data_IF_107855068742
#
_entry.id   IF_107855068742
#
_cell.length_a   1.000
_cell.length_b   1.000
_cell.length_c   1.000
_cell.angle_alpha   90.00
_cell.angle_beta   90.00
_cell.angle_gamma   90.00
#
_symmetry.space_group_name_H-M   'P 1'
#
loop_
_entity.id
_entity.type
_entity.pdbx_description
1 polymer ?
#
# COMPACT_ATOMS: atom_id res chain seq x y z
N UNK A 1 19.19 19.30 12.63
CA UNK A 1 18.11 18.51 13.53
C UNK A 1 17.25 17.44 12.77
N UNK A 2 16.57 16.52 13.49
CA UNK A 2 16.35 15.13 12.90
C UNK A 2 14.77 15.97 12.01
N UNK A 3 14.58 15.39 11.24
CA UNK A 3 13.71 15.75 9.75
C UNK A 3 12.84 14.52 9.05
N UNK A 4 11.68 14.16 8.59
CA UNK A 4 11.29 12.85 8.70
C UNK A 4 10.89 13.66 7.42
N UNK A 5 10.91 12.24 6.44
CA UNK A 5 10.46 12.11 4.95
C UNK A 5 9.54 11.27 4.79
N UNK A 6 8.73 11.28 3.85
CA UNK A 6 7.70 10.29 3.45
C UNK A 6 7.64 9.92 1.57
N UNK A 7 7.65 8.71 1.59
CA UNK A 7 7.43 8.53 0.32
C UNK A 7 6.28 8.91 -0.45
N UNK A 8 6.51 9.29 -2.08
CA UNK A 8 5.70 10.18 -2.73
C UNK A 8 5.73 9.16 -3.98
N UNK A 9 5.08 9.57 -5.27
CA UNK A 9 4.99 8.71 -6.17
C UNK A 9 4.19 9.13 -7.56
N UNK A 10 4.36 8.78 -8.68
CA UNK A 10 4.05 9.55 -9.69
C UNK A 10 3.75 8.41 -10.68
N UNK A 11 2.80 7.21 -10.19
CA UNK A 11 2.32 6.10 -10.48
C UNK A 11 0.78 6.49 -10.76
N UNK A 12 -0.02 5.43 -11.45
CA UNK A 12 -1.58 5.44 -11.68
C UNK A 12 -2.28 4.42 -10.23
N UNK A 13 -1.31 3.86 -9.88
CA UNK A 13 -1.73 2.92 -8.59
C UNK A 13 -1.77 3.37 -7.65
N UNK A 14 -2.72 3.92 -6.64
CA UNK A 14 -3.22 4.18 -5.07
C UNK A 14 -3.16 3.36 -4.03
N UNK A 15 -2.41 2.12 -4.47
CA UNK A 15 -1.57 0.97 -3.56
C UNK A 15 -0.42 1.96 -3.22
N UNK A 16 0.21 2.74 -3.77
CA UNK A 16 1.43 2.74 -3.68
C UNK A 16 1.32 4.33 -2.24
N UNK A 17 0.47 5.44 -2.23
CA UNK A 17 -0.18 6.39 -1.82
C UNK A 17 -0.58 5.26 -0.38
N UNK A 18 -1.11 4.72 -0.27
CA UNK A 18 -1.65 3.53 0.55
C UNK A 18 -0.51 3.14 1.57
N UNK A 19 0.62 2.82 1.32
CA UNK A 19 1.50 2.82 1.55
C UNK A 19 2.24 3.84 2.55
N UNK A 20 2.68 4.85 1.85
CA UNK A 20 2.57 6.17 2.47
C UNK A 20 1.72 6.38 3.89
N UNK A 21 0.45 6.49 3.64
CA UNK A 21 -0.39 6.39 4.53
C UNK A 21 0.31 5.78 6.22
N UNK A 22 0.42 4.54 5.74
CA UNK A 22 1.17 3.59 6.57
C UNK A 22 2.25 3.74 7.07
N UNK A 23 3.14 4.13 6.54
CA UNK A 23 4.45 4.61 6.88
C UNK A 23 4.51 6.37 7.74
N UNK A 24 3.20 7.04 7.45
CA UNK A 24 3.02 8.43 7.60
C UNK A 24 2.93 8.69 9.45
N UNK A 25 1.93 7.03 9.65
CA UNK A 25 1.83 6.96 11.33
C UNK A 25 2.83 6.79 12.17
N UNK A 26 4.30 6.55 11.46
CA UNK A 26 5.60 6.64 12.66
C UNK A 26 6.10 7.65 12.01
N UNK A 27 5.76 8.81 11.94
CA UNK A 27 6.42 10.21 11.47
C UNK A 27 5.81 10.86 12.26
N UNK A 28 5.90 11.73 13.42
CA UNK A 28 5.87 12.97 14.16
C UNK A 28 5.19 14.24 13.08
N UNK A 29 5.97 14.09 11.96
CA UNK A 29 5.42 15.16 10.98
C UNK A 29 6.29 14.87 9.88
N UNK A 30 5.76 15.34 8.29
CA UNK A 30 6.53 14.85 7.08
C UNK A 30 7.42 16.57 6.59
N UNK A 31 8.29 16.29 6.85
CA UNK A 31 9.06 17.50 6.24
C UNK A 31 9.44 17.57 4.72
N UNK A 32 9.34 16.34 4.63
CA UNK A 32 9.73 16.36 2.78
C UNK A 32 9.21 15.22 2.32
N UNK A 33 8.62 15.07 0.90
CA UNK A 33 8.37 14.34 0.13
C UNK A 33 9.71 13.84 -0.60
N UNK A 34 9.95 12.47 -0.93
CA UNK A 34 10.46 11.55 -1.88
C UNK A 34 9.81 11.11 -2.43
N UNK A 35 10.15 11.30 -4.11
CA UNK A 35 9.65 10.28 -4.82
C UNK A 35 10.51 9.18 -5.11
N UNK A 36 9.93 8.22 -4.97
CA UNK A 36 10.56 6.32 -4.68
C UNK A 36 11.72 6.71 -6.00
N UNK A 37 10.52 6.67 -7.25
CA UNK A 37 11.56 6.83 -8.32
C UNK A 37 12.58 7.58 -9.02
N UNK A 38 12.60 8.66 -7.95
CA UNK A 38 13.37 10.06 -8.71
C UNK A 38 14.23 10.29 -7.53
N UNK A 39 14.80 9.18 -6.88
CA UNK A 39 15.58 9.59 -5.33
C UNK A 39 16.61 10.51 -5.80
N UNK A 40 17.66 10.65 -6.24
CA UNK A 40 18.67 11.11 -7.05
C UNK A 40 18.14 12.92 -6.90
N UNK A 41 16.86 12.95 -7.09
CA UNK A 41 16.81 14.65 -7.72
C UNK A 41 16.63 15.30 -6.51
N UNK A 42 16.55 14.59 -5.18
CA UNK A 42 15.85 15.23 -4.08
C UNK A 42 17.11 16.03 -2.81
N UNK A 43 16.82 17.35 -2.97
CA UNK A 43 17.35 18.15 -2.39
C UNK A 43 16.75 18.86 -1.22
N UNK A 44 17.55 18.48 -0.08
CA UNK A 44 17.20 19.44 1.55
C UNK A 44 17.37 20.72 1.32
N UNK A 45 16.53 21.28 2.54
CA UNK A 45 16.91 22.81 2.99
C UNK A 45 17.89 23.58 3.58
N UNK A 46 18.76 22.37 4.08
CA UNK A 46 20.07 22.72 4.55
C UNK A 46 20.85 21.57 4.94
N UNK A 47 22.15 21.57 5.06
CA UNK A 47 23.27 20.70 5.25
C UNK A 47 23.67 20.02 6.64
N UNK A 48 22.55 20.65 7.93
CA UNK A 48 22.69 20.19 8.98
C UNK A 48 21.96 19.70 9.40
N UNK A 49 20.80 18.93 8.67
CA UNK A 49 19.57 17.93 9.12
C UNK A 49 20.18 16.59 9.12
N UNK A 50 19.66 15.45 9.70
CA UNK A 50 19.30 14.56 9.46
C UNK A 50 18.02 13.95 9.41
N UNK A 51 18.09 13.26 8.11
CA UNK A 51 16.59 12.70 7.73
C UNK A 51 16.20 11.70 7.70
N UNK A 52 15.09 11.33 8.37
CA UNK A 52 14.67 9.99 8.68
C UNK A 52 13.80 9.64 7.32
N UNK A 53 14.00 8.39 6.50
CA UNK A 53 13.16 7.92 5.82
C UNK A 53 12.58 6.56 6.01
N UNK A 54 11.38 5.87 5.70
CA UNK A 54 10.57 4.28 6.07
C UNK A 54 10.75 4.25 4.48
N UNK A 55 11.54 3.48 3.93
CA UNK A 55 11.94 2.94 3.01
C UNK A 55 10.87 1.74 2.47
N UNK A 56 9.47 1.46 2.25
CA UNK A 56 8.90 0.72 2.17
C UNK A 56 7.80 0.45 0.79
N UNK A 57 7.88 -0.27 0.16
CA UNK A 57 7.29 -0.74 -1.10
C UNK A 57 7.48 -1.59 -2.36
N UNK A 58 7.15 -1.49 -3.48
CA UNK A 58 7.51 -2.12 -4.90
C UNK A 58 8.88 -0.64 -5.01
N UNK A 59 10.21 -1.75 -5.85
CA UNK A 59 10.94 -0.98 -6.12
C UNK A 59 11.11 -1.57 -7.30
N UNK A 60 11.39 -1.50 -8.96
CA UNK A 60 11.20 0.34 -9.04
C UNK A 60 10.56 1.04 -10.16
N UNK A 61 10.29 1.39 -10.74
CA UNK A 61 9.99 2.00 -12.13
C UNK A 61 11.14 2.32 -12.84
N UNK A 62 11.98 3.25 -12.09
CA UNK A 62 13.29 3.95 -12.31
C UNK A 62 14.53 3.34 -11.32
N UNK A 63 14.66 1.74 -11.25
CA UNK A 63 15.73 1.11 -10.83
C UNK A 63 17.20 2.24 -10.76
N UNK A 64 17.57 2.78 -12.34
CA UNK A 64 18.93 3.45 -11.68
C UNK A 64 18.94 4.84 -11.18
N UNK A 65 17.74 5.16 -10.56
CA UNK A 65 17.97 6.16 -9.30
C UNK A 65 17.82 5.97 -8.12
N UNK A 66 18.28 3.95 -8.04
CA UNK A 66 18.83 3.85 -6.51
C UNK A 66 20.15 3.33 -6.79
N UNK A 67 20.73 3.19 -5.38
CA UNK A 67 20.51 3.73 -4.30
C UNK A 67 20.23 4.85 -4.04
N UNK A 68 19.81 5.44 -2.90
CA UNK A 68 20.07 6.95 -2.30
C UNK A 68 21.24 7.31 -1.99
N UNK A 69 21.28 8.52 -2.77
CA UNK A 69 23.00 8.93 -2.62
C UNK A 69 23.37 10.18 -1.67
N UNK A 70 21.96 10.80 -1.35
CA UNK A 70 22.06 11.88 -0.28
C UNK A 70 22.79 11.37 1.24
N UNK A 71 23.61 11.93 1.54
CA UNK A 71 24.23 11.66 2.73
C UNK A 71 23.84 12.02 4.29
N UNK A 72 22.58 13.11 4.20
CA UNK A 72 21.87 13.44 5.51
C UNK A 72 20.78 12.56 5.68
N UNK A 73 20.26 11.15 4.78
CA UNK A 73 18.92 10.61 4.81
C UNK A 73 19.66 9.70 4.93
N UNK A 74 19.18 8.60 6.41
CA UNK A 74 19.20 7.47 6.83
C UNK A 74 17.94 6.42 6.78
N UNK A 75 17.76 5.97 5.89
CA UNK A 75 16.82 4.93 5.33
C UNK A 75 16.13 3.91 6.15
N UNK A 76 15.47 3.46 7.01
CA UNK A 76 14.88 2.34 7.24
C UNK A 76 14.36 1.48 6.03
N UNK A 77 15.06 0.43 5.95
CA UNK A 77 14.60 -0.80 4.86
C UNK A 77 13.93 -1.71 5.37
N UNK A 78 12.56 -1.48 5.19
CA UNK A 78 11.53 -2.08 5.64
C UNK A 78 10.31 -2.65 4.58
N UNK A 79 10.19 -3.43 4.45
CA UNK A 79 8.69 -4.25 3.48
C UNK A 79 8.70 -4.24 2.00
N UNK A 80 10.43 -3.95 1.58
CA UNK A 80 10.55 -3.67 0.71
C UNK A 80 10.53 -4.92 -0.31
N UNK A 81 10.04 -5.31 -1.87
CA UNK A 81 9.52 -5.93 -3.03
C UNK A 81 10.63 -5.66 -4.18
N UNK A 82 11.47 -6.17 -3.97
CA UNK A 82 12.33 -5.96 -6.08
C UNK A 82 11.49 -7.27 -6.39
N UNK A 83 11.08 -6.62 -7.58
CA UNK A 83 10.53 -7.85 -8.64
C UNK A 83 11.28 -8.30 -9.49
N UNK A 84 11.58 -9.43 -10.00
CA UNK A 84 12.13 -10.12 -10.72
C UNK A 84 13.06 -9.03 -11.97
N UNK A 85 12.62 -8.76 -12.77
CA UNK A 85 12.56 -7.79 -13.70
C UNK A 85 14.02 -6.83 -13.36
N UNK A 86 13.77 -6.33 -12.32
CA UNK A 86 14.61 -4.96 -11.82
C UNK A 86 15.65 -5.76 -11.06
N UNK A 87 16.05 -7.09 -10.47
CA UNK A 87 16.63 -7.86 -9.59
C UNK A 87 18.26 -7.30 -10.13
N UNK A 88 18.56 -7.76 -11.34
CA UNK A 88 19.84 -7.61 -12.08
C UNK A 88 20.53 -5.99 -11.84
N UNK A 89 19.35 -4.86 -11.67
CA UNK A 89 20.22 -3.50 -10.75
C UNK A 89 20.32 -3.30 -9.81
N UNK A 90 19.73 -4.04 -9.00
CA UNK A 90 19.79 -3.89 -7.33
C UNK A 90 21.08 -4.89 -6.85
N UNK A 91 21.11 -5.88 -7.88
CA UNK A 91 22.70 -6.55 -7.52
C UNK A 91 23.67 -6.24 -7.87
N UNK A 92 23.70 -4.59 -7.87
CA UNK A 92 25.16 -4.19 -8.77
C UNK A 92 25.99 -3.58 -7.22
N UNK A 93 27.47 -3.72 -7.34
CA UNK A 93 28.08 -3.79 -6.13
C UNK A 93 27.69 -2.39 -5.25
N UNK A 94 27.10 -1.49 -6.09
CA UNK A 94 26.89 0.15 -5.21
C UNK A 94 25.41 -0.21 -4.27
N UNK A 95 25.02 -0.63 -4.78
CA UNK A 95 23.84 -0.83 -4.25
C UNK A 95 23.64 -2.60 -2.84
N UNK A 96 24.45 -3.28 -3.16
CA UNK A 96 24.73 -4.41 -2.60
C UNK A 96 25.54 -3.47 -1.46
N UNK A 97 26.54 -2.68 -1.67
CA UNK A 97 27.22 -1.95 -0.67
C UNK A 97 25.91 -0.68 0.44
N UNK A 98 25.34 -0.59 -0.41
CA UNK A 98 24.28 0.40 0.39
C UNK A 98 23.53 -0.41 1.17
N UNK A 99 22.63 -1.61 0.69
CA UNK A 99 21.69 -2.72 1.06
C UNK A 99 22.98 -3.17 2.83
N UNK A 100 24.00 -3.41 3.03
CA UNK A 100 24.52 -3.80 3.84
C UNK A 100 24.89 -2.34 5.03
N UNK A 101 25.03 -1.50 4.04
CA UNK A 101 25.21 -0.09 5.27
C UNK A 101 23.86 -0.39 6.17
N UNK A 102 22.97 0.17 5.51
CA UNK A 102 21.75 0.35 6.37
C UNK A 102 20.41 -0.67 6.65
N UNK A 103 21.10 -1.93 6.60
CA UNK A 103 20.67 -3.44 6.69
C UNK A 103 20.91 -3.71 8.34
N UNK A 104 19.88 -4.68 8.73
CA UNK A 104 19.04 -5.62 7.86
C UNK A 104 18.29 -5.10 7.15
N UNK A 105 17.89 -5.76 5.57
CA UNK A 105 16.70 -5.24 5.12
C UNK A 105 15.62 -6.06 5.47
N UNK A 106 13.92 -5.46 5.82
CA UNK A 106 13.00 -6.56 5.93
C UNK A 106 12.47 -6.39 4.18
N UNK A 107 12.53 -7.56 4.37
CA UNK A 107 11.67 -8.33 3.06
C UNK A 107 9.78 -8.37 2.73
N UNK A 108 9.29 -7.64 2.02
CA UNK A 108 7.84 -7.91 1.96
C UNK A 108 7.59 -9.42 1.34
N UNK A 109 8.09 -9.84 0.42
CA UNK A 109 7.74 -11.47 0.23
C UNK A 109 9.04 -11.92 0.56
N UNK A 110 8.74 -13.33 0.72
CA UNK A 110 9.97 -14.51 0.31
C UNK A 110 10.67 -14.64 -0.74
N UNK A 111 10.22 -14.13 -1.78
CA UNK A 111 10.87 -14.43 -2.85
C UNK A 111 11.99 -12.90 -3.28
N UNK A 112 11.53 -11.74 -2.26
CA UNK A 112 12.58 -10.73 -1.91
C UNK A 112 13.45 -10.97 -0.99
N UNK A 113 13.28 -12.02 0.01
CA UNK A 113 14.37 -12.46 0.78
C UNK A 113 14.75 -13.14 0.29
N UNK A 114 14.75 -14.01 -0.48
CA UNK A 114 15.79 -15.19 -1.34
C UNK A 114 16.85 -14.29 -2.56
N UNK A 115 16.03 -13.48 -2.82
CA UNK A 115 16.50 -12.86 -3.10
C UNK A 115 18.17 -11.97 -2.58
N UNK A 116 17.71 -11.05 -1.37
CA UNK A 116 18.46 -10.70 -0.72
C UNK A 116 20.01 -11.54 -0.18
N UNK A 117 19.29 -12.59 0.09
CA UNK A 117 20.09 -13.82 0.83
C UNK A 117 20.90 -14.29 -0.34
N UNK A 118 20.49 -14.49 -1.85
CA UNK A 118 21.47 -14.54 -2.51
C UNK A 118 22.47 -13.61 -3.12
N UNK A 119 22.60 -12.52 -2.98
CA UNK A 119 23.14 -11.24 -2.75
C UNK A 119 23.93 -11.05 -1.61
N UNK A 120 24.01 -12.06 -0.43
CA UNK A 120 24.79 -11.80 -0.06
C UNK A 120 24.58 -10.72 0.98
N UNK A 121 23.21 -9.99 1.41
CA UNK A 121 22.67 -9.22 2.33
C UNK A 121 21.66 -9.66 3.03
N UNK A 122 22.39 -9.25 4.63
CA UNK A 122 21.13 -9.52 5.70
C UNK A 122 20.18 -9.18 5.55
N UNK A 123 18.76 -10.27 5.70
CA UNK A 123 17.62 -10.15 5.52
C UNK A 123 16.50 -10.86 6.41
N UNK A 124 15.22 -9.88 7.03
CA UNK A 124 14.48 -11.07 7.42
C UNK A 124 13.13 -10.88 6.72
N UNK A 125 11.85 -11.73 6.86
CA UNK A 125 10.85 -11.62 6.51
C UNK A 125 10.19 -10.25 6.91
N UNK A 126 9.12 -9.21 6.68
CA UNK A 126 8.83 -8.67 7.37
C UNK A 126 7.47 -8.22 7.37
N UNK A 127 6.85 -8.54 6.37
CA UNK A 127 5.78 -8.60 5.59
C UNK A 127 5.59 -6.82 5.03
N UNK A 128 3.92 -6.72 4.75
CA UNK A 128 3.52 -5.26 3.81
C UNK A 128 3.39 -4.04 4.85
N UNK A 129 3.84 -2.93 5.73
CA UNK A 129 3.85 -2.34 6.26
C UNK A 129 2.23 -1.64 6.89
N UNK A 130 1.53 -1.58 5.22
CA UNK A 130 -0.36 -1.79 5.05
C UNK A 130 -1.07 -2.22 6.70
N UNK A 131 0.01 -3.56 7.24
CA UNK A 131 -0.82 -3.97 8.12
C UNK A 131 -0.95 -3.60 9.31
N UNK A 132 0.08 -2.62 9.57
CA UNK A 132 0.15 -1.69 10.41
C UNK A 132 -1.52 -0.71 10.71
N UNK A 133 -2.12 -0.51 9.25
CA UNK A 133 -2.84 0.65 9.69
C UNK A 133 -3.67 0.35 10.57
N UNK A 134 -3.85 1.70 11.45
CA UNK A 134 -5.05 1.50 12.22
C UNK A 134 -6.65 2.23 11.63
N UNK A 135 -8.07 1.57 12.23
CA UNK A 135 -8.83 2.21 11.79
C UNK A 135 -9.07 3.13 12.20
N UNK A 136 -10.43 3.84 11.69
CA UNK A 136 -10.87 5.21 12.12
C UNK A 136 -11.98 4.89 13.25
N UNK A 137 -12.40 5.43 14.78
CA UNK A 137 -13.54 4.66 15.26
C UNK A 137 -14.57 5.08 15.16
N UNK A 138 -14.72 6.32 13.95
CA UNK A 138 -15.91 7.00 14.10
C UNK A 138 -16.17 6.99 12.64
N UNK A 139 -15.77 5.63 11.54
CA UNK A 139 -16.44 5.22 10.91
C UNK A 139 -17.19 4.00 10.56
N UNK A 140 -18.63 3.98 10.68
CA UNK A 140 -19.05 2.90 10.95
C UNK A 140 -19.48 2.25 9.51
N UNK A 141 -19.54 0.35 9.45
CA UNK A 141 -19.94 0.06 8.60
C UNK A 141 -21.10 0.23 7.46
N UNK A 142 -20.92 0.33 6.15
CA UNK A 142 -22.05 0.89 5.61
C UNK A 142 -22.52 -0.01 4.54
N UNK A 143 -23.96 -0.08 3.81
CA UNK A 143 -24.69 -1.41 3.62
C UNK A 143 -24.59 -1.33 2.23
N UNK A 144 -22.60 -1.48 1.78
CA UNK A 144 -22.23 -2.25 0.61
C UNK A 144 -20.84 -3.00 0.48
N UNK A 145 -20.90 -3.57 -0.23
CA UNK A 145 -19.68 -4.61 -0.52
C UNK A 145 -19.03 -3.72 -1.90
N UNK A 146 -17.49 -4.22 -1.65
CA UNK A 146 -16.69 -3.65 -2.40
C UNK A 146 -16.55 -4.56 -3.76
N UNK A 147 -16.30 -4.21 -5.16
CA UNK A 147 -15.67 -5.10 -6.21
C UNK A 147 -14.13 -4.10 -6.64
N UNK A 148 -12.86 -4.88 -6.01
CA UNK A 148 -11.84 -3.82 -6.01
C UNK A 148 -11.43 -4.73 -7.14
N UNK A 149 -11.07 -3.91 -8.34
CA UNK A 149 -10.13 -4.83 -10.12
C UNK A 149 -10.63 -5.99 -10.03
N UNK A 150 -11.54 -6.75 -10.07
CA UNK A 150 -12.11 -8.16 -10.42
C UNK A 150 -12.78 -8.19 -11.79
N UNK A 151 -12.74 -9.15 -12.23
CA UNK A 151 -13.42 -9.34 -13.62
C UNK A 151 -14.79 -9.01 -13.76
N UNK A 152 -15.13 -8.84 -14.71
CA UNK A 152 -16.21 -8.45 -15.32
C UNK A 152 -17.18 -9.61 -14.61
N UNK A 153 -16.85 -11.09 -15.07
CA UNK A 153 -17.90 -11.95 -14.72
C UNK A 153 -17.79 -12.20 -13.08
N UNK A 154 -16.34 -12.05 -12.45
CA UNK A 154 -16.79 -11.79 -10.85
C UNK A 154 -17.80 -10.74 -10.27
N UNK A 155 -17.71 -9.78 -10.87
CA UNK A 155 -18.63 -8.64 -10.64
C UNK A 155 -19.95 -8.78 -10.73
N UNK A 156 -20.40 -9.10 -12.27
CA UNK A 156 -21.39 -9.27 -12.26
C UNK A 156 -22.28 -10.79 -12.01
N UNK A 157 -21.58 -11.60 -11.06
CA UNK A 157 -21.81 -12.69 -10.27
C UNK A 157 -22.12 -11.98 -8.35
N UNK A 158 -20.90 -11.07 -8.46
CA UNK A 158 -21.24 -10.46 -7.25
C UNK A 158 -22.45 -9.77 -6.87
N UNK A 159 -23.17 -8.84 -8.03
CA UNK A 159 -24.14 -7.70 -8.53
C UNK A 159 -25.46 -8.81 -8.43
N UNK A 160 -25.39 -9.92 -8.96
CA UNK A 160 -26.71 -10.56 -8.83
C UNK A 160 -26.97 -11.63 -8.00
N UNK A 161 -26.19 -12.30 -7.16
CA UNK A 161 -25.83 -12.69 -5.60
C UNK A 161 -26.39 -11.49 -4.66
N UNK A 162 -25.98 -10.75 -4.41
CA UNK A 162 -25.47 -9.51 -3.12
C UNK A 162 -26.72 -9.24 -3.16
N UNK A 163 -27.15 -9.05 -1.93
CA UNK A 163 -28.20 -8.63 -0.79
C UNK A 163 -28.67 -6.99 -0.76
N UNK A 164 -26.85 -6.82 -1.22
CA UNK A 164 -26.23 -5.32 -0.71
C UNK A 164 -26.15 -4.84 -2.08
N UNK A 165 -25.92 -3.63 -2.16
CA UNK A 165 -25.17 -2.73 -3.33
C UNK A 165 -23.56 -3.06 -3.83
N UNK A 166 -23.36 -3.46 -4.60
CA UNK A 166 -21.65 -3.76 -4.96
C UNK A 166 -20.99 -2.65 -5.93
N UNK A 167 -20.47 -2.14 -5.15
CA UNK A 167 -19.42 -0.61 -5.70
C UNK A 167 -18.45 -1.45 -6.38
N UNK A 168 -18.68 -1.25 -7.60
CA UNK A 168 -16.73 -1.86 -8.48
C UNK A 168 -15.73 -0.22 -8.13
N UNK A 169 -14.87 -0.53 -8.00
CA UNK A 169 -13.64 0.23 -7.48
C UNK A 169 -12.39 -0.29 -8.46
N UNK A 170 -12.14 0.68 -9.02
CA UNK A 170 -10.29 0.51 -9.64
C UNK A 170 -9.34 0.82 -8.77
N UNK A 171 -8.14 0.33 -8.88
CA UNK A 171 -7.16 0.93 -7.74
C UNK A 171 -6.12 2.03 -8.67
N UNK A 172 -6.21 1.98 -10.45
CA UNK A 172 -5.54 3.07 -11.39
C UNK A 172 -6.54 4.37 -11.26
N UNK A 173 -5.91 5.30 -10.98
CA UNK A 173 -5.98 6.97 -11.03
C UNK A 173 -5.57 7.78 -11.84
N UNK A 174 -5.79 8.61 -12.73
CA UNK A 174 -5.80 9.75 -13.23
C UNK A 174 -4.31 10.45 -12.69
N UNK A 175 -3.25 9.90 -12.29
CA UNK A 175 -2.53 10.49 -11.25
C UNK A 175 -1.63 11.83 -11.82
N UNK A 176 -1.67 11.57 -13.39
CA UNK A 176 -0.89 13.18 -13.86
C UNK A 176 -1.62 14.11 -13.37
N UNK A 177 -2.22 14.48 -13.25
CA UNK A 177 -2.82 16.26 -12.39
C UNK A 177 -3.85 15.90 -10.88
N UNK A 178 -2.48 14.81 -10.50
CA UNK A 178 -2.71 15.26 -8.93
C UNK A 178 -1.25 15.62 -8.64
N UNK A 179 -1.43 16.39 -7.37
CA UNK A 179 -0.41 16.99 -5.91
C UNK A 179 -0.65 15.62 -5.50
N UNK A 180 0.70 15.59 -4.84
CA UNK A 180 1.24 14.26 -3.61
C UNK A 180 0.14 14.15 -2.64
N UNK A 181 -0.17 15.45 -2.37
CA UNK A 181 -1.20 15.67 -1.08
C UNK A 181 -2.53 15.27 -1.48
N UNK A 182 -2.90 15.57 -2.50
CA UNK A 182 -4.52 14.88 -3.33
C UNK A 182 -4.48 13.79 -3.72
N UNK A 183 -2.95 12.99 -3.90
CA UNK A 183 -2.87 11.52 -3.84
C UNK A 183 -2.89 10.70 -2.75
N UNK A 184 -2.78 11.62 -1.57
CA UNK A 184 -2.71 11.14 -0.18
C UNK A 184 -4.30 11.13 0.69
N UNK A 185 -5.17 12.08 -0.10
CA UNK A 185 -6.26 12.63 0.12
C UNK A 185 -6.99 11.45 -0.33
N UNK A 186 -6.78 11.18 -1.78
CA UNK A 186 -7.80 9.58 -2.08
C UNK A 186 -7.06 8.76 -1.95
N UNK A 187 -5.96 8.36 -1.23
CA UNK A 187 -5.41 7.12 -0.79
C UNK A 187 -6.30 6.95 0.42
N UNK A 188 -6.26 7.92 1.20
CA UNK A 188 -7.11 8.15 3.01
C UNK A 188 -8.95 7.97 2.91
N UNK A 189 -9.04 8.14 1.17
CA UNK A 189 -10.40 7.99 1.19
C UNK A 189 -10.68 6.48 0.91
N UNK A 190 -9.70 5.85 -0.14
CA UNK A 190 -9.60 4.61 -0.35
C UNK A 190 -10.05 3.38 0.78
N UNK A 191 -9.02 3.79 1.91
CA UNK A 191 -9.32 3.17 3.72
C UNK A 191 -10.59 3.50 4.03
N UNK A 192 -11.37 4.68 3.93
CA UNK A 192 -12.30 4.82 4.22
C UNK A 192 -13.42 4.13 3.63
N UNK A 193 -13.25 3.69 2.12
CA UNK A 193 -14.43 2.71 1.30
C UNK A 193 -13.84 1.42 1.99
N UNK A 194 -12.86 1.13 2.16
CA UNK A 194 -12.25 -0.08 2.84
C UNK A 194 -12.61 -0.73 3.83
N UNK A 195 -13.08 0.74 5.10
CA UNK A 195 -12.72 0.31 6.51
C UNK A 195 -14.65 0.10 6.71
N UNK A 196 -15.67 0.97 5.53
CA UNK A 196 -16.62 1.43 5.69
C UNK A 196 -17.64 -0.30 5.11
N UNK A 197 -16.90 -0.26 4.14
CA UNK A 197 -17.55 -1.64 3.74
C UNK A 197 -18.17 -3.03 4.52
N UNK A 198 -18.54 -3.99 3.90
CA UNK A 198 -19.17 -4.96 4.64
C UNK A 198 -18.40 -6.00 4.14
N UNK A 199 -18.03 -5.91 3.06
CA UNK A 199 -16.82 -7.21 2.42
C UNK A 199 -15.97 -6.16 1.30
N UNK A 200 -14.77 -6.76 1.31
CA UNK A 200 -13.87 -6.23 0.32
C UNK A 200 -13.48 -7.75 -0.66
N UNK A 201 -14.06 -7.71 -1.91
CA UNK A 201 -13.53 -8.75 -2.62
C UNK A 201 -12.38 -8.02 -3.76
N UNK A 202 -11.02 -8.41 -3.85
CA UNK A 202 -10.35 -7.98 -4.62
C UNK A 202 -9.05 -8.69 -4.99
N UNK A 203 -8.44 -8.19 -6.54
CA UNK A 203 -7.24 -9.31 -7.02
C UNK A 203 -5.99 -8.30 -5.93
N UNK A 204 -6.53 -7.47 -5.61
CA UNK A 204 -5.10 -6.27 -5.56
C UNK A 204 -4.55 -7.08 -4.06
N UNK A 205 -3.15 -6.86 -4.19
CA UNK A 205 -2.36 -7.00 -2.48
C UNK A 205 -2.98 -6.01 -1.29
N UNK A 206 -3.16 -4.07 -1.96
CA UNK A 206 -2.79 -3.41 -1.22
C UNK A 206 -4.94 -2.98 -1.33
N UNK A 207 -5.83 -3.52 -1.80
CA UNK A 207 -7.23 -3.78 -1.53
C UNK A 207 -7.31 -5.01 -0.44
N UNK A 208 -6.40 -6.05 -0.53
CA UNK A 208 -6.24 -7.23 0.40
C UNK A 208 -5.93 -7.09 1.79
N UNK A 209 -4.43 -6.60 2.24
CA UNK A 209 -3.68 -5.92 3.06
C UNK A 209 -4.46 -4.61 3.91
N UNK A 210 -4.50 -3.91 3.76
CA UNK A 210 -5.27 -2.99 4.36
C UNK A 210 -6.62 -3.14 5.12
N UNK A 211 -7.84 -3.51 3.83
CA UNK A 211 -8.90 -4.04 4.38
C UNK A 211 -8.73 -5.27 5.22
N UNK A 212 -7.93 -6.17 5.32
CA UNK A 212 -8.05 -6.96 6.27
C UNK A 212 -7.15 -6.53 7.98
N UNK A 213 -5.84 -5.49 8.06
CA UNK A 213 -5.72 -4.52 8.91
C UNK A 213 -6.27 -3.61 9.81
N UNK A 214 -7.58 -3.68 8.75
CA UNK A 214 -8.62 -2.65 9.47
C UNK A 214 -9.77 -3.03 9.82
N UNK A 215 -10.14 -4.74 9.40
CA UNK A 215 -10.82 -5.45 10.12
C UNK A 215 -11.89 -5.74 9.10
N UNK A 216 -12.02 -5.25 7.94
CA UNK A 216 -13.13 -5.64 6.90
C UNK A 216 -13.07 -7.13 6.72
N UNK A 217 -13.84 -8.00 6.48
CA UNK A 217 -13.82 -9.47 5.45
C UNK A 217 -13.70 -8.88 4.30
N UNK A 218 -12.12 -9.64 4.00
CA UNK A 218 -11.71 -9.60 2.94
C UNK A 218 -11.42 -10.98 2.01
N UNK A 219 -11.61 -11.31 1.05
CA UNK A 219 -11.30 -12.09 -0.01
C UNK A 219 -10.71 -11.49 -1.27
N UNK A 220 -9.35 -12.71 -1.10
CA UNK A 220 -8.73 -12.24 -2.37
C UNK A 220 -8.96 -13.33 -3.85
N UNK A 221 -9.17 -12.59 -4.63
CA UNK A 221 -9.30 -13.67 -5.91
C UNK A 221 -7.86 -13.45 -6.68
N UNK A 222 -7.34 -14.78 -6.45
CA UNK A 222 -6.08 -15.09 -7.37
C UNK A 222 -6.24 -15.31 -8.92
N UNK A 223 -5.65 -14.79 -9.52
CA UNK A 223 -5.84 -14.87 -11.12
C UNK A 223 -4.24 -15.79 -11.44
N UNK A 224 -4.54 -16.74 -12.10
CA UNK A 224 -3.28 -17.47 -12.75
C UNK A 224 -2.13 -16.62 -13.50
N UNK A 225 -0.89 -16.96 -13.13
CA UNK A 225 0.37 -16.17 -13.01
C UNK A 225 0.34 -14.64 -12.89
N UNK A 226 -0.57 -14.17 -12.30
CA UNK A 226 -1.08 -12.21 -11.87
C UNK A 226 -0.32 -12.31 -10.09
N UNK A 227 1.18 -11.71 -10.24
CA UNK A 227 1.44 -11.46 -9.16
C UNK A 227 2.27 -12.14 -7.58
N UNK A 228 2.45 -13.56 -8.71
CA UNK A 228 2.42 -14.68 -7.57
C UNK A 228 3.61 -14.39 -6.73
N UNK A 229 4.48 -13.43 -7.41
CA UNK A 229 5.68 -13.12 -6.20
C UNK A 229 5.66 -12.34 -5.26
N UNK A 230 4.95 -11.25 -5.77
CA UNK A 230 4.00 -10.23 -4.84
C UNK A 230 3.21 -10.55 -3.84
N UNK A 231 2.79 -11.59 -3.78
CA UNK A 231 1.89 -12.41 -2.72
C UNK A 231 2.51 -13.39 -1.84
N UNK A 232 3.60 -13.93 -2.39
CA UNK A 232 4.27 -14.52 -1.42
C UNK A 232 4.74 -14.44 0.04
N UNK A 233 4.19 -15.73 0.79
CA UNK A 233 4.33 -15.11 2.51
C UNK A 233 2.94 -14.06 3.10
N UNK A 234 2.41 -13.62 2.23
CA UNK A 234 1.27 -12.47 2.36
C UNK A 234 -0.46 -13.27 1.77
N UNK A 235 -0.49 -13.98 1.02
CA UNK A 235 -1.85 -14.63 0.75
C UNK A 235 -2.42 -15.42 1.56
N UNK A 236 -1.70 -15.95 2.38
CA UNK A 236 -1.88 -17.20 3.46
C UNK A 236 -2.38 -16.52 4.79
N UNK A 237 -2.35 -15.12 4.82
CA UNK A 237 -2.76 -13.99 6.09
C UNK A 237 -4.09 -14.02 5.69
N UNK A 238 -4.85 -13.99 4.64
CA UNK A 238 -6.36 -13.71 4.20
C UNK A 238 -6.95 -14.66 3.61
N UNK A 239 -8.19 -14.80 3.70
CA UNK A 239 -9.36 -16.10 2.72
C UNK A 239 -8.62 -15.58 1.22
N UNK A 240 -8.69 -16.16 0.41
CA UNK A 240 -8.46 -16.71 -0.87
C UNK A 240 -8.89 -17.90 -1.39
N UNK A 241 -9.36 -17.48 -3.08
CA UNK A 241 -9.44 -18.78 -4.00
C UNK A 241 -9.69 -18.19 -5.26
N UNK A 242 -9.25 -18.82 -6.13
CA UNK A 242 -8.91 -18.63 -7.90
C UNK A 242 -10.61 -18.10 -8.25
N UNK A 243 -10.30 -17.11 -9.17
CA UNK A 243 -11.72 -17.13 -9.89
C UNK A 243 -12.28 -17.90 -10.19
N UNK A 244 -11.46 -19.09 -10.95
CA UNK A 244 -12.83 -20.19 -11.19
C UNK A 244 -13.05 -20.68 -10.39
N UNK A 245 -12.98 -20.97 -8.77
CA UNK A 245 -13.41 -21.36 -7.47
C UNK A 245 -14.60 -20.63 -7.70
N UNK A 246 -14.45 -19.28 -7.27
CA UNK A 246 -15.42 -18.39 -7.11
C UNK A 246 -16.55 -17.99 -8.18
N UNK A 247 -16.63 -18.28 -9.37
CA UNK A 247 -17.71 -18.28 -10.09
C UNK A 247 -18.38 -19.72 -9.95
N UNK A 248 -17.48 -20.82 -9.56
CA UNK A 248 -18.05 -22.04 -9.36
C UNK A 248 -19.37 -21.57 -8.09
N UNK A 249 -19.29 -20.20 -7.01
CA UNK A 249 -20.23 -20.21 -5.71
C UNK A 249 -19.30 -21.01 -4.40
N UNK A 250 -18.43 -21.14 -4.78
CA UNK A 250 -17.07 -21.30 -3.80
C UNK A 250 -17.44 -20.33 -2.54
N UNK A 251 -17.66 -19.07 -2.39
CA UNK A 251 -18.16 -18.12 -1.56
C UNK A 251 -19.54 -17.54 -1.57
N UNK A 252 -20.33 -17.37 -0.49
CA UNK A 252 -21.32 -16.80 0.04
C UNK A 252 -20.94 -15.32 -0.04
N UNK A 253 -21.11 -14.11 -1.05
CA UNK A 253 -21.02 -12.77 -0.45
C UNK A 253 -21.73 -12.04 0.32
N UNK A 254 -23.15 -12.84 1.03
CA UNK A 254 -23.80 -12.03 1.70
C UNK A 254 -23.39 -12.84 3.03
N UNK A 255 -22.78 -13.81 3.08
CA UNK A 255 -22.08 -14.42 4.35
C UNK A 255 -20.63 -14.39 4.31
N UNK A 256 -20.42 -13.07 4.87
CA UNK A 256 -19.04 -12.71 4.43
C UNK A 256 -17.50 -13.84 5.32
N UNK A 257 -16.86 -14.45 5.87
CA UNK A 257 -15.74 -14.87 6.22
C UNK A 257 -15.03 -13.95 7.41
N UNK A 258 -15.08 -14.31 8.28
CA UNK A 258 -13.96 -13.12 9.41
C UNK A 258 -12.83 -14.10 9.28
N UNK A 259 -11.79 -12.09 8.93
CA UNK A 259 -10.99 -12.51 9.20
C UNK A 259 -9.71 -13.72 9.85
N UNK A 260 -9.00 -14.10 9.47
CA UNK A 260 -7.18 -14.82 9.77
C UNK A 260 -7.32 -14.01 11.37
N UNK A 261 -6.38 -14.07 12.24
CA UNK A 261 -5.65 -13.13 13.28
C UNK A 261 -4.07 -13.39 12.98
N UNK A 262 -3.69 -14.40 12.04
CA UNK A 262 -2.23 -14.39 11.89
C UNK A 262 -1.59 -13.88 11.36
N UNK A 263 -2.31 -12.70 10.83
CA UNK A 263 -1.38 -11.36 10.68
C UNK A 263 -0.86 -10.52 11.72
N UNK A 264 -1.17 -10.51 12.89
CA UNK A 264 -1.22 -9.84 14.21
C UNK A 264 0.49 -9.96 14.40
N UNK A 265 1.32 -10.83 14.99
CA UNK A 265 2.19 -10.94 14.97
C UNK A 265 3.60 -10.32 13.52
N UNK A 266 3.36 -10.14 12.77
CA UNK A 266 3.43 -9.69 11.82
C UNK A 266 3.68 -7.83 11.83
N UNK A 267 2.50 -7.53 12.30
CA UNK A 267 1.86 -6.18 12.66
C UNK A 267 2.72 -6.04 13.63
N UNK A 268 2.82 -6.35 15.06
CA UNK A 268 3.39 -6.00 16.27
C UNK A 268 4.48 -5.52 15.75
N UNK A 269 5.72 -6.45 15.00
CA UNK A 269 6.65 -6.71 14.67
C UNK A 269 7.19 -5.72 13.52
N UNK A 270 6.42 -4.80 12.58
CA UNK A 270 6.66 -4.14 12.33
C UNK A 270 6.47 -2.55 12.76
N UNK A 271 5.47 -2.63 13.77
CA UNK A 271 4.98 -1.55 14.84
C UNK A 271 6.48 -1.18 15.77
N UNK A 272 7.31 -2.60 16.18
CA UNK A 272 7.79 -1.97 16.91
C UNK A 272 9.13 -2.05 16.41
N UNK A 273 9.69 -2.18 14.96
CA UNK A 273 10.74 -1.67 14.61
C UNK A 273 11.05 -0.48 13.68
N UNK A 274 9.41 0.30 13.45
CA UNK A 274 8.92 1.33 13.34
C UNK A 274 9.13 2.62 13.93
N UNK A 275 8.73 2.08 15.31
CA UNK A 275 8.63 2.65 16.64
C UNK A 275 9.81 2.93 16.94
N UNK A 276 10.29 2.02 17.14
CA UNK A 276 12.24 2.03 17.35
C UNK A 276 13.29 3.15 16.63
N UNK A 277 13.20 2.79 15.56
CA UNK A 277 13.74 3.68 14.55
C UNK A 277 13.54 5.20 13.95
N UNK A 278 11.89 6.02 14.15
CA UNK A 278 11.89 7.15 14.44
C UNK A 278 11.67 7.28 15.68
N UNK A 279 11.19 7.01 16.92
CA UNK A 279 11.02 7.19 18.05
C UNK A 279 9.40 7.90 18.41
N UNK A 280 8.64 7.43 17.04
CA UNK A 280 7.55 7.96 17.42
C UNK A 280 6.02 7.17 16.64
N UNK A 281 5.14 6.78 17.02
CA UNK A 281 3.63 5.82 16.87
C UNK A 281 2.91 6.42 16.77
N UNK A 282 2.31 6.90 16.28
CA UNK A 282 0.75 7.70 16.27
C UNK A 282 -0.20 6.11 16.72
N UNK A 283 -1.57 6.54 17.48
CA UNK A 283 -2.13 5.34 17.87
C UNK A 283 -3.45 5.63 16.68
N UNK A 284 -4.03 6.66 16.63
CA UNK A 284 -4.65 7.40 15.36
C UNK A 284 -5.14 6.67 14.11
N UNK A 285 -6.05 6.52 13.48
CA UNK A 285 -6.29 6.25 12.37
C UNK A 285 -5.89 6.69 11.08
N UNK A 286 -5.95 6.35 9.96
CA UNK A 286 -5.65 6.98 8.38
C UNK A 286 -5.76 7.86 8.29
N UNK A 287 -7.14 8.96 8.59
CA UNK A 287 -7.05 10.06 8.91
C UNK A 287 -6.15 10.76 9.73
N UNK A 288 -5.49 10.61 10.70
CA UNK A 288 -4.64 11.21 11.98
C UNK A 288 -5.41 11.85 12.46
N UNK A 289 -6.63 11.98 13.42
CA UNK A 289 -7.42 12.58 14.12
C UNK A 289 -8.60 13.74 13.59
N UNK A 290 -8.54 14.30 12.09
CA UNK A 290 -9.03 14.54 11.41
C UNK A 290 -10.67 14.36 11.31
N UNK A 291 -11.25 15.09 11.83
CA UNK A 291 -13.09 14.22 11.39
C UNK A 291 -13.25 13.67 10.35
N UNK A 292 -14.29 12.81 10.15
CA UNK A 292 -14.48 12.23 8.57
C UNK A 292 -15.49 13.01 8.42
N UNK A 293 -16.35 13.51 8.60
CA UNK A 293 -17.74 14.62 7.77
C UNK A 293 -16.01 16.16 7.05
N UNK A 294 -15.55 17.23 8.09
CA UNK A 294 -14.46 17.59 7.13
C UNK A 294 -13.57 16.88 6.42
N UNK A 295 -13.14 15.68 6.65
CA UNK A 295 -12.34 14.83 5.41
C UNK A 295 -13.47 14.85 4.30
N UNK A 296 -14.42 14.76 4.18
CA UNK A 296 -15.28 13.64 3.38
C UNK A 296 -15.58 15.35 2.14
N UNK A 297 -15.57 16.53 3.09
CA UNK A 297 -16.09 18.05 2.80
C UNK A 297 -14.76 18.84 2.20
N UNK A 298 -13.56 17.99 2.26
CA UNK A 298 -12.57 18.79 1.74
C UNK A 298 -12.39 19.20 0.35
N UNK A 299 -12.17 20.58 -0.04
CA UNK A 299 -12.38 20.77 -1.56
C UNK A 299 -11.19 20.28 -2.28
N UNK A 300 -10.24 19.86 -2.30
CA UNK A 300 -9.29 19.38 -2.94
C UNK A 300 -9.94 17.62 -2.44
N UNK A 301 -10.04 17.06 -2.22
CA UNK A 301 -10.66 15.41 -2.10
C UNK A 301 -11.87 15.79 -2.76
N UNK A 302 -12.61 16.88 -3.27
CA UNK A 302 -13.68 16.76 -3.88
C UNK A 302 -12.99 17.18 -5.33
N UNK A 303 -12.02 17.97 -5.74
CA UNK A 303 -11.58 18.43 -6.36
C UNK A 303 -11.08 17.24 -7.31
N UNK A 304 -10.15 16.40 -6.63
CA UNK A 304 -9.77 15.10 -6.93
C UNK A 304 -10.88 14.22 -7.71
N UNK A 305 -12.02 14.22 -7.22
CA UNK A 305 -12.81 13.47 -8.04
C UNK A 305 -13.21 13.99 -9.31
N UNK A 306 -13.67 15.32 -9.23
CA UNK A 306 -14.36 15.85 -10.14
C UNK A 306 -13.33 15.59 -11.74
N UNK A 307 -11.87 16.25 -11.53
CA UNK A 307 -11.34 15.81 -12.72
C UNK A 307 -10.78 14.52 -13.23
N UNK A 308 -10.51 13.26 -11.75
CA UNK A 308 -10.18 12.24 -11.80
C UNK A 308 -11.35 11.43 -12.87
N UNK A 309 -12.23 11.70 -12.85
CA UNK A 309 -13.06 10.91 -13.65
C UNK A 309 -13.26 11.73 -14.68
N UNK A 310 -13.45 12.45 -15.17
CA UNK A 310 -13.21 13.21 -16.43
C UNK A 310 -11.93 12.49 -17.12
N UNK A 311 -10.75 12.84 -16.62
CA UNK A 311 -9.41 12.28 -17.06
C UNK A 311 -9.35 10.74 -17.36
N UNK A 312 -10.11 9.74 -16.29
CA UNK A 312 -10.54 8.61 -16.35
C UNK A 312 -11.07 8.32 -17.67
N UNK A 313 -12.40 8.82 -17.90
CA UNK A 313 -13.40 8.30 -19.27
C UNK A 313 -12.38 9.02 -20.60
N UNK A 314 -11.88 10.34 -20.51
CA UNK A 314 -10.43 10.36 -21.60
C UNK A 314 -9.82 9.69 -22.19
N UNK A 315 -8.85 8.98 -21.09
CA UNK A 315 -7.68 8.04 -21.00
C UNK A 315 -7.75 6.40 -21.31
N UNK A 316 -9.04 5.99 -20.81
CA UNK A 316 -9.25 4.41 -20.75
C UNK A 316 -10.69 4.54 -21.45
N UNK A 317 -11.68 5.04 -21.59
CA UNK A 317 -12.91 5.25 -21.70
C UNK A 317 -14.04 4.59 -20.94
N UNK A 318 -15.13 4.61 -20.75
CA UNK A 318 -15.96 3.72 -19.42
C UNK A 318 -15.63 2.23 -19.64
N UNK A 319 -14.59 1.88 -18.95
CA UNK A 319 -14.60 0.33 -18.13
C UNK A 319 -13.36 -0.30 -19.22
N UNK A 320 -12.52 -1.08 -18.92
CA UNK A 320 -11.68 -2.17 -19.23
C UNK A 320 -11.98 -3.17 -18.38
#
# INVERSE_FOLDING_TARGET
MTKFALLCYSTGNIGDEIQSVAAERFLPQVDYYLNRDYLHDFIADSTDEEIKLIMNGWYSHHPQNFPLKHPQIHPLLISMYIDGPVQPIFSSKENVEFFRKFGPVGARSYGTKEFFEKIGVETYWSGCLTLTLQREKDVPKQDFILAVDVSNEVYEKMKSESKLPVVRLMVDVAHIYMSTERRMKLAKYYLYLYQSARLVVTTRLHGTLPSLALGTPVLNISLPGYEEGRFSGLRELVHSMTEEEFLAGAYDVNRPKENPDTFLPIRESLIRICREYTGFCSGQGYLNGQPVVDFLSDPDLIQSFATGLWSAHLEHGIYR
#
